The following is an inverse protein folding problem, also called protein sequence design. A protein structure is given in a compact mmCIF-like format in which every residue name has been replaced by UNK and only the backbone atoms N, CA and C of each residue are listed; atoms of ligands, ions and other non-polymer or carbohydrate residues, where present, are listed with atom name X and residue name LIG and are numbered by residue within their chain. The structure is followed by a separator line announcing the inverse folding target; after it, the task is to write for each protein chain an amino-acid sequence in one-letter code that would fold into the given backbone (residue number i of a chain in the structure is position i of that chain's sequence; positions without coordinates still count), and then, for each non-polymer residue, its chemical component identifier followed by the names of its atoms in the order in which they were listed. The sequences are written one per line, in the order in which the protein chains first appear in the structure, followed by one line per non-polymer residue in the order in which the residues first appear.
data_IF_254072178521
#
_entry.id   IF_254072178521
#
_cell.length_a   1.000
_cell.length_b   1.000
_cell.length_c   1.000
_cell.angle_alpha   90.00
_cell.angle_beta   90.00
_cell.angle_gamma   90.00
#
_symmetry.space_group_name_H-M   'P 1'
#
loop_
_entity.id
_entity.type
_entity.pdbx_description
1 polymer ?
#
# COMPACT_ATOMS: atom_id res chain seq x y z
N UNK A 1 12.45 -11.69 27.04
CA UNK A 1 11.78 -11.02 26.52
C UNK A 1 10.52 -11.92 25.53
N UNK A 2 10.75 -12.83 24.86
CA UNK A 2 10.28 -13.29 23.90
C UNK A 2 9.99 -12.93 22.65
N UNK A 3 9.02 -13.42 21.70
CA UNK A 3 9.04 -12.97 19.97
C UNK A 3 8.41 -11.23 20.41
N UNK A 4 8.57 -10.39 20.14
CA UNK A 4 8.57 -9.17 19.70
C UNK A 4 7.59 -9.10 18.46
N UNK A 5 6.97 -8.44 18.48
CA UNK A 5 5.77 -8.18 17.15
C UNK A 5 6.40 -6.81 16.36
N UNK A 6 7.71 -7.02 15.67
CA UNK A 6 8.22 -5.73 15.20
C UNK A 6 8.36 -5.57 13.81
N UNK A 7 7.69 -5.12 13.02
CA UNK A 7 7.81 -4.75 11.33
C UNK A 7 8.69 -3.48 11.39
N UNK A 8 9.82 -3.57 10.42
CA UNK A 8 10.69 -3.10 10.27
C UNK A 8 10.64 -1.89 8.91
N UNK A 9 10.27 -0.40 9.19
CA UNK A 9 10.57 0.45 8.12
C UNK A 9 11.68 0.59 7.47
N UNK A 10 11.99 -0.21 6.56
CA UNK A 10 13.08 -0.25 5.18
C UNK A 10 12.56 0.67 3.45
N UNK A 11 12.14 1.54 4.35
CA UNK A 11 11.90 2.20 2.80
C UNK A 11 13.45 3.40 2.64
N UNK A 12 13.20 3.88 1.45
CA UNK A 12 14.51 4.24 0.96
C UNK A 12 15.72 3.57 0.62
N UNK A 13 17.10 4.40 -0.19
CA UNK A 13 18.20 3.81 0.56
C UNK A 13 18.49 2.64 1.45
N UNK A 14 18.55 1.64 1.19
CA UNK A 14 18.62 0.57 2.21
C UNK A 14 20.38 -0.12 1.73
N UNK A 15 20.67 0.03 2.79
CA UNK A 15 22.36 -1.34 2.62
C UNK A 15 22.18 -2.77 2.84
N UNK A 16 23.37 -3.45 2.10
CA UNK A 16 22.85 -4.45 2.58
C UNK A 16 22.80 -5.14 4.21
N UNK A 17 23.69 -4.55 4.96
CA UNK A 17 23.72 -4.17 6.09
C UNK A 17 22.74 -4.16 6.96
N UNK A 18 21.69 -3.08 6.65
CA UNK A 18 20.17 -3.12 7.30
C UNK A 18 19.68 -4.69 6.71
N UNK A 19 19.09 -4.65 5.04
CA UNK A 19 18.92 -6.27 5.03
C UNK A 19 19.10 -7.16 5.77
N UNK A 20 20.35 -7.37 6.25
CA UNK A 20 20.76 -8.73 6.78
C UNK A 20 20.59 -8.31 8.15
N UNK A 21 20.62 -7.00 9.22
CA UNK A 21 20.24 -6.81 9.88
C UNK A 21 18.46 -7.52 10.47
N UNK A 22 17.49 -7.16 9.94
CA UNK A 22 16.18 -7.28 9.30
C UNK A 22 15.86 -8.61 9.33
N UNK A 23 16.54 -8.97 8.37
CA UNK A 23 16.48 -11.19 8.07
C UNK A 23 16.93 -11.81 9.40
N UNK A 24 18.24 -10.85 9.47
CA UNK A 24 18.87 -11.62 11.08
C UNK A 24 17.57 -12.52 12.12
N UNK A 25 16.76 -11.15 12.14
CA UNK A 25 15.61 -11.40 13.76
C UNK A 25 14.00 -11.33 12.82
N UNK A 26 13.92 -11.76 11.74
CA UNK A 26 13.03 -12.21 10.72
C UNK A 26 11.98 -10.96 11.14
N UNK A 27 12.27 -10.14 10.72
CA UNK A 27 11.09 -8.71 10.93
C UNK A 27 11.04 -8.22 9.79
N UNK A 28 9.59 -8.56 8.94
CA UNK A 28 8.90 -8.09 8.04
C UNK A 28 9.55 -6.96 7.90
N UNK A 29 9.50 -6.29 6.42
CA UNK A 29 9.87 -5.19 5.54
C UNK A 29 8.54 -4.40 5.14
N UNK A 30 8.56 -3.19 4.61
CA UNK A 30 7.29 -2.75 4.03
C UNK A 30 7.76 -2.60 2.58
N UNK A 31 6.61 -2.56 2.05
CA UNK A 31 6.26 -2.41 0.67
C UNK A 31 4.74 -1.85 0.48
N UNK A 32 5.36 -0.71 -0.27
CA UNK A 32 4.44 0.61 -0.97
C UNK A 32 3.96 0.40 -2.46
N UNK A 33 2.51 0.49 -2.44
CA UNK A 33 2.65 0.23 -4.02
C UNK A 33 2.74 1.72 -4.97
N UNK A 34 2.26 2.78 -4.05
CA UNK A 34 2.79 4.03 -4.77
C UNK A 34 3.40 4.06 -5.49
N UNK A 35 5.25 2.95 -5.25
CA UNK A 35 6.45 3.24 -5.69
C UNK A 35 6.92 2.24 -6.51
N UNK A 36 5.55 1.16 -6.84
CA UNK A 36 5.91 0.42 -7.48
C UNK A 36 5.77 0.34 -9.19
N UNK A 37 5.67 1.51 -10.01
CA UNK A 37 5.27 1.94 -10.96
C UNK A 37 5.99 2.95 -12.00
N UNK A 38 6.10 2.76 -13.07
CA UNK A 38 7.01 4.06 -13.98
C UNK A 38 8.49 3.91 -13.92
N UNK A 39 8.91 2.90 -13.25
CA UNK A 39 10.41 2.66 -13.79
C UNK A 39 10.43 1.55 -14.87
N UNK A 40 11.40 2.15 -15.33
CA UNK A 40 12.13 1.20 -16.85
C UNK A 40 11.58 0.04 -16.84
N UNK A 41 11.54 -0.35 -18.12
CA UNK A 41 10.95 -1.32 -18.89
C UNK A 41 10.65 -2.95 -18.06
N UNK A 42 11.76 -3.26 -17.10
CA UNK A 42 11.76 -4.60 -16.17
C UNK A 42 11.16 -4.00 -15.44
N UNK A 43 11.03 -5.91 -14.68
CA UNK A 43 10.13 -6.16 -13.69
C UNK A 43 10.72 -6.28 -12.61
N UNK A 44 12.04 -5.53 -11.98
CA UNK A 44 12.89 -5.83 -11.18
C UNK A 44 12.70 -4.71 -9.94
N UNK A 45 11.96 -3.89 -9.86
CA UNK A 45 11.15 -3.11 -8.77
C UNK A 45 10.59 -3.86 -8.01
N UNK A 46 11.29 -3.63 -6.66
CA UNK A 46 11.62 -4.71 -5.08
C UNK A 46 9.68 -4.22 -5.02
N UNK A 47 8.76 -3.34 -4.93
CA UNK A 47 7.75 -2.51 -5.23
C UNK A 47 6.63 -3.31 -5.95
N UNK A 48 6.88 -3.74 -6.81
CA UNK A 48 6.04 -4.96 -8.10
C UNK A 48 5.88 -6.16 -7.00
N UNK A 49 4.41 -6.37 -6.82
CA UNK A 49 3.97 -7.85 -6.37
C UNK A 49 4.67 -9.07 -6.47
N UNK A 50 5.00 -9.32 -8.16
CA UNK A 50 5.87 -10.24 -8.02
C UNK A 50 6.90 -10.67 -7.51
N UNK A 51 7.93 -9.98 -7.06
CA UNK A 51 8.89 -9.50 -6.23
C UNK A 51 9.06 -9.80 -4.50
N UNK A 52 7.76 -9.67 -3.91
CA UNK A 52 7.77 -9.75 -2.59
C UNK A 52 8.12 -11.31 -2.33
N UNK A 53 8.32 -11.30 -1.07
CA UNK A 53 8.71 -12.48 -0.57
C UNK A 53 7.76 -12.72 0.71
N UNK A 54 7.55 -13.73 1.43
CA UNK A 54 7.00 -14.02 2.67
C UNK A 54 7.91 -12.98 3.66
N UNK A 55 7.29 -12.47 4.96
CA UNK A 55 8.04 -11.03 5.73
C UNK A 55 7.89 -10.12 4.94
N UNK A 56 6.91 -9.67 4.59
CA UNK A 56 6.52 -8.67 4.23
C UNK A 56 5.32 -8.08 4.36
N UNK A 57 5.06 -6.51 4.97
CA UNK A 57 4.02 -5.77 5.14
C UNK A 57 3.31 -4.98 4.09
N UNK A 58 2.76 -5.39 3.37
CA UNK A 58 2.24 -4.55 1.85
C UNK A 58 1.29 -3.29 2.16
N UNK A 59 1.56 -2.10 1.68
CA UNK A 59 0.73 -0.99 1.74
C UNK A 59 0.40 -0.51 0.54
N UNK A 60 -1.09 -0.01 -0.06
CA UNK A 60 -0.97 0.91 -1.39
C UNK A 60 -0.21 2.04 -0.97
N UNK A 61 -0.51 2.90 -0.09
CA UNK A 61 0.46 4.20 0.33
C UNK A 61 0.23 3.99 1.93
N UNK A 62 1.57 4.76 2.99
CA UNK A 62 1.49 5.10 4.32
C UNK A 62 0.51 6.53 3.86
N UNK A 63 1.07 6.89 5.65
CA UNK A 63 0.01 8.00 6.07
C UNK A 63 0.89 9.55 5.72
N UNK A 64 2.27 9.03 5.37
CA UNK A 64 2.89 10.10 4.30
C UNK A 64 2.64 9.88 2.91
N UNK A 65 2.35 9.06 2.58
CA UNK A 65 1.60 9.16 0.57
C UNK A 65 0.07 10.21 0.41
N UNK A 66 -0.03 10.35 -0.26
CA UNK A 66 -1.31 10.42 -0.43
C UNK A 66 -2.35 9.67 -0.60
N UNK A 67 -3.57 9.92 -0.70
CA UNK A 67 -4.74 9.11 -1.07
C UNK A 67 -4.38 8.41 -1.98
N UNK A 68 -4.54 7.28 -2.41
CA UNK A 68 -4.87 6.12 -4.23
C UNK A 68 -5.15 7.04 -5.06
N UNK A 69 -6.36 7.72 -4.63
CA UNK A 69 -6.95 8.84 -5.33
C UNK A 69 -6.46 9.97 -6.08
N UNK A 70 -5.75 10.56 -4.85
CA UNK A 70 -5.02 11.84 -5.07
C UNK A 70 -3.53 11.49 -5.72
N UNK A 71 -2.76 10.55 -5.58
CA UNK A 71 -1.98 10.17 -6.06
C UNK A 71 -1.91 9.51 -7.46
N UNK A 72 -3.26 9.21 -7.81
CA UNK A 72 -3.55 8.30 -9.12
C UNK A 72 -3.65 9.98 -10.17
N UNK A 73 -4.57 10.66 -9.57
CA UNK A 73 -4.68 11.88 -10.26
C UNK A 73 -3.67 12.87 -10.15
N UNK A 74 -2.96 12.93 -9.93
CA UNK A 74 -1.41 13.48 -10.28
C UNK A 74 -0.31 12.76 -10.76
N UNK A 75 -0.16 11.42 -10.92
CA UNK A 75 0.35 10.55 -11.26
C UNK A 75 0.86 10.85 -12.80
N UNK A 76 2.17 10.34 -12.99
CA UNK A 76 2.63 10.36 -14.48
C UNK A 76 1.83 9.97 -15.78
N UNK A 77 1.00 9.96 -16.80
CA UNK A 77 0.85 8.66 -18.01
C UNK A 77 1.47 7.49 -17.86
N UNK A 78 2.89 7.58 -17.81
CA UNK A 78 3.72 5.73 -17.98
C UNK A 78 3.50 5.09 -16.84
N UNK A 79 3.34 5.84 -15.53
CA UNK A 79 2.95 5.01 -14.47
C UNK A 79 1.75 4.69 -14.62
N UNK A 80 1.04 5.42 -14.75
CA UNK A 80 -0.78 5.43 -15.17
C UNK A 80 -0.54 4.33 -15.90
N UNK A 81 -0.04 3.93 -17.36
CA UNK A 81 0.33 3.51 -17.91
C UNK A 81 0.52 1.62 -17.91
N UNK A 82 1.66 1.66 -17.17
CA UNK A 82 2.49 0.31 -16.39
C UNK A 82 1.69 -0.45 -15.26
N UNK A 83 1.05 0.65 -14.60
CA UNK A 83 -0.18 0.19 -13.33
C UNK A 83 -1.45 -0.32 -14.56
N UNK A 84 -1.54 -0.15 -15.12
CA UNK A 84 -2.75 -0.92 -16.23
C UNK A 84 -2.47 -1.65 -16.95
N UNK A 85 -1.75 -1.94 -17.29
CA UNK A 85 -0.61 -3.06 -18.09
C UNK A 85 -0.50 -4.03 -16.85
N UNK A 86 0.52 -3.78 -15.94
CA UNK A 86 0.90 -4.40 -14.91
C UNK A 86 -0.41 -5.49 -14.40
N UNK A 87 -1.55 -4.78 -13.94
CA UNK A 87 -2.76 -4.98 -12.73
C UNK A 87 -4.15 -5.35 -14.02
N UNK A 88 -4.17 -5.14 -15.29
CA UNK A 88 -4.64 -5.61 -16.09
C UNK A 88 -6.42 -4.79 -16.05
N UNK A 89 -6.07 -3.35 -15.56
CA UNK A 89 -7.02 -2.32 -15.28
C UNK A 89 -7.38 -1.52 -16.02
N UNK A 90 -8.52 -0.71 -15.75
CA UNK A 90 -8.65 0.01 -16.62
C UNK A 90 -8.37 1.80 -15.70
N UNK A 91 -8.42 1.65 -14.51
CA UNK A 91 -7.86 3.07 -13.81
C UNK A 91 -9.11 2.99 -13.07
N UNK A 92 -10.10 2.92 -13.28
CA UNK A 92 -11.63 3.39 -13.09
C UNK A 92 -11.61 3.86 -11.29
N UNK A 93 -11.38 2.75 -10.77
CA UNK A 93 -11.09 2.08 -9.20
C UNK A 93 -10.35 1.87 -8.76
N UNK A 94 -9.01 2.92 -8.75
CA UNK A 94 -7.83 2.72 -8.70
C UNK A 94 -7.40 2.51 -6.76
N UNK A 95 -8.01 2.57 -5.71
CA UNK A 95 -7.68 3.04 -4.70
C UNK A 95 -8.48 1.43 -4.15
N UNK A 96 -9.70 0.96 -4.99
CA UNK A 96 -9.86 -0.57 -4.88
C UNK A 96 -9.03 -1.95 -5.52
N UNK A 97 -8.39 -1.32 -6.87
CA UNK A 97 -7.74 -1.75 -7.46
C UNK A 97 -6.54 -2.38 -6.68
N UNK A 98 -5.35 -1.17 -6.26
CA UNK A 98 -4.76 -1.21 -5.11
C UNK A 98 -4.87 -1.99 -4.12
N UNK A 99 -5.70 -1.68 -2.99
CA UNK A 99 -5.95 -3.13 -2.01
C UNK A 99 -6.14 -4.58 -2.72
N UNK A 100 -7.18 -4.41 -3.59
CA UNK A 100 -7.32 -5.91 -4.34
C UNK A 100 -5.69 -5.96 -4.59
N UNK A 101 -4.63 -5.37 -5.11
CA UNK A 101 -3.44 -6.13 -5.12
C UNK A 101 -2.62 -6.44 -4.11
N UNK A 102 -2.31 -5.47 -3.26
CA UNK A 102 -2.20 -5.75 -1.89
C UNK A 102 -2.86 -7.08 -1.35
N UNK A 103 -4.01 -6.81 -1.26
CA UNK A 103 -4.55 -8.41 -0.68
C UNK A 103 -4.17 -9.56 -1.57
N UNK A 104 -3.96 -9.49 -3.18
CA UNK A 104 -3.72 -10.95 -3.46
C UNK A 104 -2.03 -11.17 -4.06
N UNK A 105 -1.48 -10.57 -3.09
CA UNK A 105 0.06 -10.72 -3.05
C UNK A 105 0.46 -11.89 -2.44
N UNK A 106 1.57 -12.07 -2.11
CA UNK A 106 2.37 -13.03 -0.91
C UNK A 106 2.87 -12.48 0.40
N UNK A 107 2.92 -11.17 0.39
CA UNK A 107 3.04 -10.81 1.66
C UNK A 107 2.17 -10.86 2.91
N UNK A 108 2.37 -11.32 3.86
CA UNK A 108 1.68 -11.62 5.65
C UNK A 108 0.77 -10.74 5.90
N UNK A 109 1.45 -9.33 5.28
CA UNK A 109 -0.08 -8.65 6.07
C UNK A 109 -0.04 -7.58 4.80
N UNK A 110 -1.47 -7.04 5.13
CA UNK A 110 -2.01 -6.08 3.79
C UNK A 110 -2.48 -5.18 4.62
N UNK A 111 -2.12 -3.85 4.87
CA UNK A 111 -2.65 -2.73 5.69
C UNK A 111 -2.99 -1.72 4.87
N UNK A 112 -4.16 -1.19 4.85
CA UNK A 112 -4.55 -0.25 4.00
C UNK A 112 -5.26 1.16 5.29
N UNK A 113 -4.69 2.20 4.35
CA UNK A 113 -5.73 3.18 4.68
C UNK A 113 -6.96 3.72 4.76
N UNK A 114 -7.72 3.82 5.51
CA UNK A 114 -8.92 4.07 5.80
C UNK A 114 -9.29 4.68 4.89
N UNK A 115 -8.56 6.39 4.08
CA UNK A 115 -9.10 7.09 2.97
C UNK A 115 -9.24 6.33 1.91
N UNK A 116 -8.55 5.00 1.33
CA UNK A 116 -8.19 4.54 0.37
C UNK A 116 -9.46 3.47 0.46
N UNK A 117 -10.22 3.00 1.52
CA UNK A 117 -11.07 2.25 1.56
C UNK A 117 -12.58 2.73 1.27
N UNK A 118 -12.06 4.03 2.16
CA UNK A 118 -13.56 5.36 1.43
C UNK A 118 -13.71 5.89 -0.50
N UNK A 119 -12.28 5.71 -0.61
CA UNK A 119 -12.15 6.11 -2.22
C UNK A 119 -11.93 7.97 -1.61
N UNK A 120 -11.67 8.08 -0.79
CA UNK A 120 -11.63 9.65 -0.36
C UNK A 120 -9.83 10.45 -1.69
N UNK A 121 -10.29 11.46 -1.86
CA UNK A 121 -9.34 12.04 -3.02
C UNK A 121 -8.42 12.74 -2.58
N UNK A 122 -7.45 13.26 -3.10
CA UNK A 122 -6.61 14.08 -2.04
C UNK A 122 -6.05 15.43 -1.62
N UNK A 123 -7.28 15.45 -1.33
CA UNK A 123 -7.91 17.05 -0.11
C UNK A 123 -7.91 16.10 1.11
N UNK A 124 -7.88 14.42 1.21
CA UNK A 124 -7.51 14.28 2.66
C UNK A 124 -6.82 13.23 2.98
N UNK A 125 -5.73 13.87 2.52
CA UNK A 125 -4.11 13.33 3.03
C UNK A 125 -3.67 13.76 4.40
N UNK A 126 -3.30 12.64 5.14
CA UNK A 126 -3.41 12.74 6.81
C UNK A 126 -1.66 12.97 6.80
N UNK A 127 -0.23 13.34 6.05
CA UNK A 127 0.42 13.85 6.21
C UNK A 127 1.04 14.54 5.03
N UNK A 128 1.87 15.56 4.57
CA UNK A 128 2.59 16.12 3.13
C UNK A 128 3.95 16.26 4.01
N UNK A 129 5.15 14.97 3.97
CA UNK A 129 6.07 15.15 4.53
C UNK A 129 7.01 17.07 4.28
N UNK A 130 7.41 17.44 4.89
CA UNK A 130 8.11 19.17 4.54
C UNK A 130 7.33 19.85 4.88
N UNK A 131 6.29 19.78 4.88
CA UNK A 131 5.45 20.78 5.48
C UNK A 131 5.15 21.28 6.73
N UNK A 132 4.99 22.11 7.39
CA UNK A 132 4.93 22.73 9.00
C UNK A 132 3.32 22.74 9.56
N UNK A 133 2.20 22.63 8.80
CA UNK A 133 0.82 23.08 9.26
C UNK A 133 -0.27 22.35 8.20
N UNK A 134 -1.19 22.00 8.71
CA UNK A 134 -2.23 21.30 7.55
C UNK A 134 -2.23 19.55 8.58
N UNK A 135 -0.75 19.24 8.51
CA UNK A 135 -0.99 17.70 8.86
C UNK A 135 -1.57 17.14 10.04
N UNK A 136 -1.80 15.85 9.93
CA UNK A 136 -2.40 15.20 10.97
C UNK A 136 -3.82 15.70 11.85
N UNK A 137 -4.94 15.87 10.95
CA UNK A 137 -6.40 16.70 11.61
C UNK A 137 -7.01 15.89 10.49
N UNK A 138 -6.46 15.30 9.78
CA UNK A 138 -7.82 13.87 9.09
C UNK A 138 -8.50 13.71 10.17
N UNK A 139 -10.12 13.36 9.77
CA UNK A 139 -10.68 12.52 10.35
C UNK A 139 -12.00 12.35 9.41
N UNK A 140 -12.67 10.90 9.52
CA UNK A 140 -13.72 10.67 8.81
C UNK A 140 -15.15 10.67 9.90
N UNK A 141 -16.30 10.87 9.02
CA UNK A 141 -17.81 10.68 10.01
C UNK A 141 -18.04 9.25 9.35
N UNK A 142 -18.59 8.97 10.27
CA UNK A 142 -19.58 7.42 10.01
C UNK A 142 -20.81 7.47 8.92
N UNK A 143 -21.29 8.43 8.03
CA UNK A 143 -21.72 8.56 6.82
C UNK A 143 -21.06 8.48 5.78
N UNK A 144 -19.96 8.83 6.08
CA UNK A 144 -19.03 8.13 4.32
C UNK A 144 -18.95 6.67 4.52
N UNK A 145 -18.99 5.92 5.98
CA UNK A 145 -18.90 4.14 6.06
C UNK A 145 -19.59 3.90 5.27
N UNK A 146 -20.15 3.24 4.24
CA UNK A 146 -20.58 2.57 3.54
C UNK A 146 -20.35 0.90 3.88
N UNK A 147 -21.87 0.34 3.91
CA UNK A 147 -22.16 -1.45 4.19
C UNK A 147 -21.02 -2.14 3.13
N UNK A 148 -20.88 -1.34 1.84
CA UNK A 148 -20.64 -2.02 0.92
C UNK A 148 -18.52 -2.08 1.21
N UNK A 149 -18.09 -1.28 1.82
CA UNK A 149 -16.85 -1.17 2.22
C UNK A 149 -16.53 -2.32 3.25
N UNK A 150 -17.04 -2.45 4.13
CA UNK A 150 -16.78 -3.77 5.01
C UNK A 150 -17.03 -4.87 4.19
N UNK A 151 -18.07 -5.06 3.32
CA UNK A 151 -18.16 -6.29 2.66
C UNK A 151 -17.41 -6.83 1.48
N UNK A 152 -17.29 -5.86 0.61
CA UNK A 152 -15.72 -5.90 -0.04
C UNK A 152 -13.95 -6.56 0.69
N UNK A 153 -14.08 -5.53 1.74
CA UNK A 153 -12.98 -5.69 2.53
C UNK A 153 -13.20 -7.45 3.04
N UNK A 154 -14.23 -7.85 3.23
CA UNK A 154 -14.27 -9.27 3.58
C UNK A 154 -14.46 -10.21 2.48
N UNK A 155 -14.73 -9.59 1.18
CA UNK A 155 -14.76 -10.32 0.23
C UNK A 155 -13.31 -10.54 -0.40
N UNK A 156 -12.62 -9.91 -0.21
CA UNK A 156 -11.16 -9.77 -0.46
C UNK A 156 -10.12 -11.00 0.84
N UNK A 157 -11.03 -10.67 2.13
CA UNK A 157 -10.11 -11.58 3.02
C UNK A 157 -10.46 -13.30 2.42
N UNK A 158 -11.81 -13.34 2.14
CA UNK A 158 -11.85 -14.62 1.78
C UNK A 158 -11.40 -15.17 0.76
N UNK A 159 -11.52 -14.34 -0.82
CA UNK A 159 -10.65 -14.18 -1.93
C UNK A 159 -9.36 -14.83 -1.86
N UNK A 160 -8.93 -14.06 -1.03
CA UNK A 160 -6.97 -14.10 -0.63
C UNK A 160 -6.45 -15.29 0.51
N UNK A 161 -7.71 -15.64 1.03
CA UNK A 161 -7.34 -16.25 2.13
C UNK A 161 -6.67 -15.54 3.49
N UNK A 162 -6.82 -14.24 3.89
CA UNK A 162 -6.54 -13.27 4.62
C UNK A 162 -7.14 -12.91 5.82
N UNK A 163 -8.57 -14.15 6.15
CA UNK A 163 -9.51 -14.38 7.24
C UNK A 163 -8.92 -15.02 8.58
N UNK A 164 -9.17 -13.87 9.83
CA UNK A 164 -8.61 -14.42 10.79
C UNK A 164 -8.62 -16.05 11.13
N UNK A 165 -8.03 -16.72 11.16
CA UNK A 165 -8.07 -18.48 11.95
C UNK A 165 -9.08 -18.85 12.32
#
# INVERSE_FOLDING_TARGET
LGPLPIIAEDLGVITPEVTALRQRFGFPGMRILHFAWGQNDGGDNAYLPHNYTHDTVVYPGTHDNDTSEGWWATAPEAVRHHLREYLACDGGDIAWTLIRAASASVADIALFALQDVLRLDGTQRMNTPGTAQGNWTWRFTWDQVQPGHAAGLLRFGQLYNRLPA
#
